data_IF_304636823840
#
_entry.id   IF_304636823840
#
_cell.length_a   1.000
_cell.length_b   1.000
_cell.length_c   1.000
_cell.angle_alpha   90.00
_cell.angle_beta   90.00
_cell.angle_gamma   90.00
#
_symmetry.space_group_name_H-M   'P 1'
#
loop_
_entity.id
_entity.type
_entity.pdbx_description
1 polymer ?
#
# COMPACT_ATOMS: atom_id res chain seq x y z
N UNK A 1 -2.19 -21.06 -9.07
CA UNK A 1 -1.00 -21.08 -9.66
C UNK A 1 -0.69 -19.56 -9.02
N UNK A 2 0.99 -19.99 -8.53
CA UNK A 2 1.50 -18.95 -7.86
C UNK A 2 0.97 -17.93 -8.33
N UNK A 3 0.87 -16.85 -7.08
CA UNK A 3 0.95 -15.25 -6.96
C UNK A 3 1.65 -14.67 -7.29
N UNK A 4 1.45 -13.41 -7.83
CA UNK A 4 3.47 -12.60 -8.12
C UNK A 4 2.61 -11.37 -7.66
N UNK A 5 3.66 -11.08 -7.19
CA UNK A 5 3.11 -10.12 -6.09
C UNK A 5 4.33 -8.46 -6.23
N UNK A 6 3.20 -7.25 -7.52
CA UNK A 6 4.08 -6.06 -6.98
C UNK A 6 3.55 -5.44 -6.06
N UNK A 7 4.36 -4.50 -5.26
CA UNK A 7 3.87 -3.56 -4.04
C UNK A 7 4.83 -2.44 -4.65
N UNK A 8 4.27 -1.32 -5.25
CA UNK A 8 4.38 0.17 -5.06
C UNK A 8 2.92 0.53 -4.60
N UNK A 9 3.02 0.89 -3.54
CA UNK A 9 1.61 0.99 -2.11
C UNK A 9 1.79 2.34 -1.92
N UNK A 10 1.63 4.05 -2.60
CA UNK A 10 1.12 4.69 -1.58
C UNK A 10 0.45 4.31 -0.73
N UNK A 11 0.24 4.99 0.34
CA UNK A 11 -1.07 5.08 1.71
C UNK A 11 -1.81 6.58 1.56
N UNK A 12 -3.25 6.48 1.15
CA UNK A 12 -3.94 7.77 1.10
C UNK A 12 -5.34 7.19 2.00
N UNK A 13 -4.83 8.68 3.35
CA UNK A 13 -5.89 8.35 4.48
C UNK A 13 -6.99 10.11 4.41
N UNK A 14 -8.26 9.35 2.79
CA UNK A 14 -9.03 10.46 2.76
C UNK A 14 -10.05 10.73 4.02
N UNK A 15 -9.98 12.02 4.48
CA UNK A 15 -11.34 12.56 5.13
C UNK A 15 -11.88 13.76 4.80
N UNK A 16 -12.33 14.30 4.52
CA UNK A 16 -13.20 15.39 4.69
C UNK A 16 -14.30 15.07 5.49
N UNK A 17 -14.23 15.74 7.31
CA UNK A 17 -14.31 17.23 7.18
C UNK A 17 -14.60 17.37 8.54
N UNK A 18 -14.33 18.07 9.20
CA UNK A 18 -14.27 18.40 10.63
C UNK A 18 -13.26 18.14 11.79
N UNK A 19 -12.52 17.08 11.83
CA UNK A 19 -11.38 16.86 12.92
C UNK A 19 -9.97 16.95 12.31
N UNK A 20 -9.63 17.58 11.39
CA UNK A 20 -8.34 18.12 11.06
C UNK A 20 -7.38 16.82 11.43
N UNK A 21 -7.75 15.29 11.40
CA UNK A 21 -6.37 14.69 11.49
C UNK A 21 -5.50 14.19 10.30
N UNK A 22 -3.94 14.41 10.50
CA UNK A 22 -3.51 14.81 9.31
C UNK A 22 -3.12 13.48 8.43
N UNK A 23 -3.67 13.71 7.12
CA UNK A 23 -2.93 13.15 5.99
C UNK A 23 -1.30 12.62 6.02
N UNK A 24 -1.50 11.58 6.31
CA UNK A 24 -0.22 10.85 5.88
C UNK A 24 -0.08 9.88 4.74
N UNK A 25 1.07 9.83 3.78
CA UNK A 25 1.44 9.76 2.53
C UNK A 25 2.92 9.13 3.22
N UNK A 26 2.42 7.80 2.74
CA UNK A 26 4.30 7.08 2.80
C UNK A 26 4.30 6.48 0.89
N UNK A 27 5.43 6.81 0.79
CA UNK A 27 5.80 6.58 -1.23
C UNK A 27 7.24 5.68 -0.67
N UNK A 28 7.33 4.45 -1.76
CA UNK A 28 8.25 3.66 -1.72
C UNK A 28 9.67 3.99 -1.44
N UNK A 29 10.23 3.47 -0.82
CA UNK A 29 11.55 4.19 -0.38
C UNK A 29 11.71 5.26 0.42
N UNK A 30 10.57 5.76 1.08
CA UNK A 30 10.31 6.44 2.50
C UNK A 30 10.90 5.75 3.85
N UNK A 31 11.66 6.66 4.71
CA UNK A 31 12.12 5.70 6.11
C UNK A 31 11.43 4.94 6.38
N UNK A 32 9.78 5.02 6.09
CA UNK A 32 8.52 4.73 7.14
C UNK A 32 8.40 3.03 6.26
N UNK A 33 9.15 2.72 5.40
CA UNK A 33 9.02 1.45 4.37
C UNK A 33 10.07 0.33 5.24
N UNK A 34 9.95 -0.66 5.05
CA UNK A 34 10.84 -2.07 4.78
C UNK A 34 10.12 -2.85 3.27
N UNK A 35 10.98 -3.90 3.42
CA UNK A 35 10.68 -4.82 2.23
C UNK A 35 11.55 -6.30 2.68
N UNK A 36 11.21 -7.37 2.40
CA UNK A 36 11.71 -8.59 2.24
C UNK A 36 11.78 -8.92 0.85
N UNK A 37 13.33 -9.47 0.60
CA UNK A 37 13.43 -9.86 -0.83
C UNK A 37 13.97 -8.94 -1.59
N UNK A 38 14.37 -9.14 -3.08
CA UNK A 38 14.19 -8.11 -4.16
C UNK A 38 13.05 -7.67 -4.91
N UNK A 39 13.25 -5.67 -4.40
CA UNK A 39 12.49 -5.18 -5.25
C UNK A 39 13.21 -4.21 -6.65
N UNK A 40 12.31 -4.29 -7.37
CA UNK A 40 13.41 -3.20 -8.69
C UNK A 40 12.16 -2.44 -9.03
N UNK A 41 13.40 -1.18 -9.64
CA UNK A 41 11.94 -0.09 -10.01
C UNK A 41 11.58 -0.91 -11.49
N UNK A 42 10.61 -0.45 -11.23
CA UNK A 42 8.73 -0.83 -12.37
C UNK A 42 9.20 0.82 -13.39
N UNK A 43 8.87 -0.03 -14.51
CA UNK A 43 8.38 0.55 -16.42
C UNK A 43 7.27 0.92 -16.15
N UNK A 44 6.23 0.75 -15.23
CA UNK A 44 4.74 1.23 -15.44
C UNK A 44 4.69 2.85 -15.36
N UNK A 45 4.03 3.25 -16.04
CA UNK A 45 4.04 4.96 -16.02
C UNK A 45 3.26 5.77 -14.90
N UNK A 46 3.28 6.99 -14.60
CA UNK A 46 2.62 7.51 -13.86
C UNK A 46 2.54 7.44 -12.23
N UNK A 47 3.94 6.52 -11.67
CA UNK A 47 3.98 6.60 -10.43
C UNK A 47 3.62 7.52 -9.11
N UNK A 48 3.13 7.47 -7.84
CA UNK A 48 3.16 8.58 -7.08
C UNK A 48 5.01 8.49 -6.86
N UNK A 49 5.25 10.37 -6.77
CA UNK A 49 6.65 10.37 -6.66
C UNK A 49 7.23 10.05 -7.55
N UNK A 50 8.87 9.46 -7.21
CA UNK A 50 9.64 9.47 -8.55
C UNK A 50 9.69 7.79 -9.13
N UNK A 51 9.11 7.02 -8.83
CA UNK A 51 9.06 5.81 -9.42
C UNK A 51 8.15 4.48 -8.52
N UNK A 52 8.01 3.63 -9.10
CA UNK A 52 7.57 2.73 -8.33
C UNK A 52 7.87 1.04 -8.14
N UNK A 53 7.77 0.59 -7.35
CA UNK A 53 8.58 -1.07 -7.37
C UNK A 53 7.65 -2.22 -7.50
N UNK A 54 8.55 -2.91 -7.83
CA UNK A 54 7.71 -4.30 -8.28
C UNK A 54 8.57 -5.69 -8.01
N UNK A 55 8.37 -6.92 -7.52
CA UNK A 55 8.64 -8.00 -7.54
C UNK A 55 8.36 -9.37 -8.20
N UNK A 56 9.36 -10.73 -7.96
CA UNK A 56 8.94 -11.64 -8.52
C UNK A 56 8.87 -12.51 -7.19
N UNK A 57 9.38 -12.46 -6.28
CA UNK A 57 9.89 -12.94 -5.23
C UNK A 57 8.59 -13.79 -4.68
N UNK A 58 8.55 -14.93 -4.35
CA UNK A 58 6.90 -15.29 -3.90
C UNK A 58 7.12 -15.36 -2.15
N UNK A 59 6.36 -14.95 -1.62
CA UNK A 59 6.43 -14.49 -0.55
C UNK A 59 7.24 -13.61 0.56
N UNK A 60 7.54 -12.38 -0.91
CA UNK A 60 8.10 -10.98 -0.51
C UNK A 60 7.33 -10.25 -0.02
N UNK A 61 7.64 -9.37 1.02
CA UNK A 61 6.65 -8.56 1.57
C UNK A 61 6.99 -6.68 1.21
N UNK A 62 6.34 -6.16 0.90
CA UNK A 62 6.68 -5.03 1.17
C UNK A 62 5.98 -4.04 2.21
N UNK A 63 6.22 -3.07 3.17
CA UNK A 63 5.60 -2.80 4.36
C UNK A 63 5.58 -1.11 4.75
N UNK A 64 5.01 -0.73 4.91
CA UNK A 64 4.37 0.48 5.24
C UNK A 64 3.71 0.46 6.52
N UNK A 65 4.56 1.50 7.44
CA UNK A 65 4.10 1.81 9.02
C UNK A 65 4.39 3.38 9.25
N UNK A 66 3.22 3.67 9.73
CA UNK A 66 3.49 5.13 10.53
C UNK A 66 2.50 5.35 12.12
N UNK A 67 3.28 6.03 12.86
CA UNK A 67 2.63 6.04 14.25
C UNK A 67 1.07 6.96 14.25
N UNK A 68 -0.16 6.31 14.37
CA UNK A 68 -1.25 6.55 13.60
C UNK A 68 -1.79 6.38 15.29
N UNK A 69 -3.39 7.05 15.43
CA UNK A 69 -4.22 6.82 16.34
C UNK A 69 -5.07 7.03 15.82
N UNK A 70 -6.62 6.60 15.81
CA UNK A 70 -7.73 6.74 15.58
C UNK A 70 -8.22 6.18 14.51
N UNK A 71 -9.50 6.39 13.75
CA UNK A 71 -10.40 5.86 12.75
C UNK A 71 -9.12 6.34 11.32
N UNK A 72 -8.91 5.79 10.58
CA UNK A 72 -8.50 6.70 9.35
C UNK A 72 -8.87 5.45 8.11
N UNK A 73 -9.02 6.47 6.86
CA UNK A 73 -9.11 5.30 5.89
C UNK A 73 -8.27 5.25 4.89
N UNK A 74 -7.55 3.49 4.77
CA UNK A 74 -5.94 3.28 4.11
C UNK A 74 -7.04 3.10 3.15
N UNK A 75 -6.36 4.14 2.08
CA UNK A 75 -6.11 3.63 0.34
C UNK A 75 -4.78 3.28 0.00
N UNK A 76 -4.65 2.93 -1.08
CA UNK A 76 -3.81 2.45 -1.84
C UNK A 76 -3.39 2.79 -3.22
N UNK A 77 -2.20 2.94 -3.62
CA UNK A 77 -2.24 3.23 -5.30
C UNK A 77 -0.88 2.27 -5.87
N UNK A 78 -0.87 2.25 -6.72
CA UNK A 78 0.05 0.81 -7.85
C UNK A 78 0.19 1.68 -9.59
N UNK A 79 1.05 1.57 -9.85
CA UNK A 79 1.26 1.60 -11.27
C UNK A 79 0.63 0.49 -11.93
N UNK A 80 0.10 0.79 -13.27
CA UNK A 80 -0.81 -0.35 -14.43
C UNK A 80 0.22 -0.83 -15.05
N UNK A 81 0.68 -2.12 -15.18
CA UNK A 81 1.44 -3.33 -16.00
C UNK A 81 0.60 -4.42 -16.54
N UNK A 82 0.92 -4.79 -17.97
CA UNK A 82 0.18 -5.61 -18.20
C UNK A 82 0.15 -7.66 -18.06
N UNK A 83 1.18 -7.19 -16.74
CA UNK A 83 2.03 -8.64 -16.18
C UNK A 83 1.42 -8.20 -14.99
N UNK A 84 0.89 -7.28 -14.42
CA UNK A 84 0.64 -7.54 -12.93
C UNK A 84 -0.26 -8.05 -12.45
N UNK A 85 -0.58 -8.42 -11.07
CA UNK A 85 -1.15 -9.73 -10.51
C UNK A 85 -2.64 -8.87 -10.19
N UNK A 86 -4.10 -9.85 -10.47
CA UNK A 86 -5.40 -9.62 -10.05
C UNK A 86 -5.40 -9.93 -8.35
N UNK A 87 -4.42 -10.13 -7.82
CA UNK A 87 -5.19 -10.84 -6.60
C UNK A 87 -3.95 -10.74 -5.54
N UNK A 88 -3.49 -9.37 -5.60
CA UNK A 88 -2.53 -9.37 -4.55
C UNK A 88 -3.22 -9.16 -3.21
N UNK A 89 -2.78 -9.80 -1.81
CA UNK A 89 -2.94 -9.76 -0.89
C UNK A 89 -2.09 -8.49 -0.27
N UNK A 90 -3.44 -7.88 0.74
CA UNK A 90 -2.57 -6.64 1.61
C UNK A 90 -3.65 -7.05 2.78
N UNK A 91 -2.38 -6.82 3.82
CA UNK A 91 -2.68 -7.16 5.19
C UNK A 91 -2.47 -5.57 5.94
N UNK A 92 -3.43 -5.20 6.55
CA UNK A 92 -3.71 -3.88 7.16
C UNK A 92 -3.61 -4.38 8.90
N UNK A 93 -3.01 -3.83 9.72
CA UNK A 93 -2.10 -4.47 10.93
C UNK A 93 -2.45 -2.74 11.67
N UNK A 94 -2.62 -3.20 13.35
CA UNK A 94 -2.34 -1.97 13.76
C UNK A 94 -1.06 -3.28 15.17
N UNK A 95 0.33 -2.27 14.92
CA UNK A 95 1.18 -2.85 15.32
C UNK A 95 1.32 -4.41 14.67
N UNK A 96 1.17 -5.82 15.73
CA UNK A 96 1.02 -7.03 15.01
C UNK A 96 0.20 -7.60 15.02
N UNK A 97 -1.32 -6.96 15.46
CA UNK A 97 -2.45 -7.40 15.26
C UNK A 97 -3.19 -7.16 14.14
N UNK A 98 -3.28 -8.44 12.95
CA UNK A 98 -3.96 -8.28 11.99
C UNK A 98 -5.45 -7.42 11.95
N UNK A 99 -5.89 -6.32 11.28
CA UNK A 99 -7.39 -5.75 11.40
C UNK A 99 -8.25 -6.48 10.41
N UNK A 100 -7.07 -6.52 8.89
CA UNK A 100 -7.80 -6.94 8.18
C UNK A 100 -7.29 -7.45 6.79
N UNK A 101 -7.57 -8.53 5.35
CA UNK A 101 -6.98 -8.80 4.90
C UNK A 101 -7.95 -8.44 3.53
N UNK A 102 -7.03 -7.28 2.60
CA UNK A 102 -7.55 -7.69 1.25
C UNK A 102 -7.03 -7.72 -0.25
N UNK A 103 -7.79 -8.13 -0.58
CA UNK A 103 -7.34 -8.49 -2.13
C UNK A 103 -7.66 -7.06 -3.66
N UNK A 104 -6.66 -6.93 -4.08
CA UNK A 104 -6.37 -6.28 -5.04
C UNK A 104 -5.68 -6.61 -6.39
N UNK A 105 -6.50 -5.83 -7.62
CA UNK A 105 -5.99 -6.13 -8.83
C UNK A 105 -5.35 -5.12 -9.18
N UNK A 106 -4.35 -5.32 -9.31
CA UNK A 106 -3.24 -4.31 -10.53
C UNK A 106 -3.16 -4.00 -11.30
N UNK A 107 -4.31 -5.27 -12.06
CA UNK A 107 -4.29 -4.38 -13.93
C UNK A 107 -5.19 -3.37 -13.82
N UNK A 108 -6.05 -2.46 -12.89
CA UNK A 108 -7.12 -1.95 -13.09
C UNK A 108 -7.12 -0.58 -12.01
N UNK A 109 -7.18 0.15 -12.46
CA UNK A 109 -6.94 1.78 -11.21
C UNK A 109 -5.97 2.18 -11.30
N UNK A 110 -5.13 2.02 -11.84
CA UNK A 110 -3.28 2.02 -12.14
C UNK A 110 -3.17 3.85 -11.76
N UNK A 111 -2.14 4.12 -11.22
CA UNK A 111 -1.88 5.02 -10.83
C UNK A 111 -3.04 6.14 -10.17
N UNK A 112 -4.27 5.84 -9.57
CA UNK A 112 -5.30 6.36 -8.60
C UNK A 112 -4.90 5.60 -7.23
N UNK A 113 -5.97 6.60 -6.36
CA UNK A 113 -6.05 5.93 -5.13
C UNK A 113 -7.41 5.11 -4.79
N UNK A 114 -6.66 3.77 -4.67
CA UNK A 114 -7.86 2.85 -4.33
C UNK A 114 -7.80 2.83 -2.54
N UNK A 115 -9.84 2.84 -1.72
CA UNK A 115 -9.66 2.90 -0.83
C UNK A 115 -10.02 1.51 -0.71
N UNK A 116 -9.35 1.23 0.05
CA UNK A 116 -9.19 -0.28 0.85
C UNK A 116 -10.37 -0.27 1.89
N UNK A 117 -10.42 0.04 2.97
CA UNK A 117 -11.28 0.36 3.60
C UNK A 117 -11.19 1.43 4.91
N UNK A 118 -11.66 1.72 5.82
CA UNK A 118 -11.56 2.97 7.23
C UNK A 118 -11.23 1.54 8.33
N UNK A 119 -10.07 1.79 8.76
CA UNK A 119 -9.78 1.47 10.15
C UNK A 119 -9.34 2.29 11.30
N UNK A 120 -9.05 1.34 12.34
CA UNK A 120 -9.06 1.95 13.98
C UNK A 120 -8.00 1.71 14.20
N UNK A 121 -6.29 2.35 14.92
CA UNK A 121 -5.23 2.33 14.81
C UNK A 121 -5.21 2.84 16.37
N UNK A 122 -4.24 1.96 17.38
CA UNK A 122 -4.08 2.40 18.16
C UNK A 122 -2.52 3.06 18.64
N UNK A 123 -1.55 2.78 17.53
CA UNK A 123 -0.40 3.49 17.54
C UNK A 123 0.34 3.44 16.62
N UNK A 124 0.34 1.70 16.18
CA UNK A 124 1.02 1.54 14.69
C UNK A 124 0.03 1.30 13.79
N UNK A 125 -0.05 1.98 12.52
CA UNK A 125 -0.18 1.31 11.44
C UNK A 125 0.40 1.03 10.52
N UNK A 126 0.27 -0.39 9.99
CA UNK A 126 1.22 -1.48 9.16
C UNK A 126 0.38 -2.16 7.98
#
# INVERSE_FOLDING_TARGET
MSGWWSISQSLSLPLSDSLGLPEVIIDNGDPDTSHTKSWEVSGGVDPYGADSLWSRDIGGTYTYQAPLTGSHQVSLRWTFYSSRCTNVRVGIYDGDSLLATVYVNQKENGSQWKVLGTYSFSGTAK
#
